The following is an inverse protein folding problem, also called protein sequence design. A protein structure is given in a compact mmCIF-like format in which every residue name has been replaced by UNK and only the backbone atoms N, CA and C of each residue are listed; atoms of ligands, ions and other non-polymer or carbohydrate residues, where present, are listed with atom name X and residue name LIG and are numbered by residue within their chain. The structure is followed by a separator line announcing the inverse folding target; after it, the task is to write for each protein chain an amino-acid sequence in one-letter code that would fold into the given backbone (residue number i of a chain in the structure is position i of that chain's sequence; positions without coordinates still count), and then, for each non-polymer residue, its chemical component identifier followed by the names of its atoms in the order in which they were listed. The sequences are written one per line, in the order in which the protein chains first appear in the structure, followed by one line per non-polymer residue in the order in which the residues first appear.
data_IF_643638050334
#
_entry.id   IF_643638050334
#
_cell.length_a   1.000
_cell.length_b   1.000
_cell.length_c   1.000
_cell.angle_alpha   90.00
_cell.angle_beta   90.00
_cell.angle_gamma   90.00
#
_symmetry.space_group_name_H-M   'P 1'
#
loop_
_entity.id
_entity.type
_entity.pdbx_description
1 polymer ?
#
# COMPACT_ATOMS: atom_id res chain seq x y z
N UNK A 1 -15.68 24.38 -3.95
CA UNK A 1 -14.85 22.88 -4.09
C UNK A 1 -13.98 22.79 -2.85
N UNK A 2 -14.39 22.00 -2.32
CA UNK A 2 -14.24 21.89 -0.85
C UNK A 2 -13.04 20.09 -1.16
N UNK A 3 -11.81 20.51 -0.43
CA UNK A 3 -10.73 19.75 -0.94
C UNK A 3 -10.23 18.63 0.88
N UNK A 4 -10.53 17.53 0.58
CA UNK A 4 -9.47 16.84 1.74
C UNK A 4 -8.20 16.20 1.20
N UNK A 5 -7.58 15.71 2.57
CA UNK A 5 -6.39 14.98 2.22
C UNK A 5 -6.64 13.79 3.22
N UNK A 6 -6.25 12.55 3.25
CA UNK A 6 -6.89 11.25 3.53
C UNK A 6 -5.34 10.82 3.49
N UNK A 7 -4.65 10.16 4.24
CA UNK A 7 -3.55 8.87 4.59
C UNK A 7 -4.36 7.76 5.09
N UNK A 8 -4.08 6.52 4.42
CA UNK A 8 -3.94 5.66 4.56
C UNK A 8 -2.65 4.63 4.86
N UNK A 9 -2.90 4.38 6.31
CA UNK A 9 -1.81 3.14 6.77
C UNK A 9 -2.18 2.56 6.67
N UNK A 10 -0.97 1.48 5.43
CA UNK A 10 -0.84 -0.01 5.23
C UNK A 10 -0.62 -0.72 6.11
N UNK A 11 -1.99 -2.13 5.84
CA UNK A 11 -2.64 -2.87 7.05
C UNK A 11 -1.32 -3.72 7.11
N UNK A 12 -1.19 -4.29 8.09
CA UNK A 12 -0.27 -5.75 8.25
C UNK A 12 -0.85 -6.73 7.66
N UNK A 13 -0.31 -7.30 7.42
CA UNK A 13 -0.22 -8.89 6.69
C UNK A 13 -0.38 -8.39 4.97
N UNK A 14 -0.09 -7.65 4.58
CA UNK A 14 -0.08 -7.02 3.56
C UNK A 14 1.61 -6.29 2.83
N UNK A 15 1.75 -6.48 1.60
CA UNK A 15 3.02 -5.94 0.86
C UNK A 15 3.04 -4.12 1.41
N UNK A 16 2.24 -3.64 1.74
CA UNK A 16 2.08 -2.02 2.41
C UNK A 16 2.12 -1.83 3.68
N UNK A 17 2.47 -2.59 3.60
CA UNK A 17 2.30 -2.53 5.71
C UNK A 17 3.09 -1.86 6.34
N UNK A 18 3.15 -0.68 7.24
CA UNK A 18 3.86 0.26 7.45
C UNK A 18 3.97 1.57 6.63
N UNK A 19 3.70 1.24 5.20
CA UNK A 19 3.58 2.04 4.55
C UNK A 19 2.13 3.58 4.65
N UNK A 20 2.73 4.67 4.34
CA UNK A 20 1.72 5.96 4.42
C UNK A 20 1.25 6.45 2.61
N UNK A 21 0.13 6.52 2.75
CA UNK A 21 -0.36 6.42 1.20
C UNK A 21 -1.46 7.36 1.43
N UNK A 22 -0.94 8.77 0.32
CA UNK A 22 -1.62 9.73 0.42
C UNK A 22 -2.60 10.26 -0.49
N UNK A 23 -4.00 10.50 -0.30
CA UNK A 23 -5.04 11.24 -1.51
C UNK A 23 -5.50 12.25 -1.19
N UNK A 24 -5.47 12.95 -2.32
CA UNK A 24 -6.72 14.01 -2.40
C UNK A 24 -7.74 13.89 -2.78
N UNK A 25 -8.90 14.07 -2.01
CA UNK A 25 -10.11 14.15 -2.68
C UNK A 25 -10.92 15.46 -2.85
N UNK A 26 -11.19 15.52 -3.93
CA UNK A 26 -12.10 17.31 -4.59
C UNK A 26 -13.37 16.96 -4.42
N UNK A 27 -14.42 17.83 -3.94
CA UNK A 27 -16.13 17.29 -4.06
C UNK A 27 -16.40 18.49 -5.37
N UNK A 28 -16.58 18.28 -6.07
CA UNK A 28 -17.14 19.03 -7.58
C UNK A 28 -18.43 19.17 -7.11
N UNK A 29 -18.64 20.69 -7.63
CA UNK A 29 -20.20 21.16 -7.53
C UNK A 29 -21.36 20.29 -7.32
N UNK A 30 -21.40 19.49 -8.24
CA UNK A 30 -22.73 18.45 -8.08
C UNK A 30 -22.53 17.26 -7.23
N UNK A 31 -21.48 17.24 -6.31
CA UNK A 31 -21.77 16.56 -5.15
C UNK A 31 -22.51 16.73 -4.11
N UNK A 32 -23.51 15.96 -3.56
CA UNK A 32 -23.10 14.27 -4.04
C UNK A 32 -23.97 13.62 -5.02
N UNK A 33 -24.42 13.95 -6.22
CA UNK A 33 -25.13 13.53 -7.40
C UNK A 33 -24.02 12.71 -8.09
N UNK A 34 -22.42 13.21 -7.98
CA UNK A 34 -21.83 12.91 -8.56
C UNK A 34 -20.53 12.61 -7.56
N UNK A 35 -19.44 11.07 -8.03
CA UNK A 35 -18.75 11.05 -6.87
C UNK A 35 -17.29 12.19 -6.58
N UNK A 36 -17.03 11.89 -5.33
CA UNK A 36 -15.94 12.80 -5.28
C UNK A 36 -14.58 12.33 -6.65
N UNK A 37 -13.77 13.27 -6.58
CA UNK A 37 -12.98 13.21 -7.33
C UNK A 37 -11.76 12.71 -6.50
N UNK A 38 -10.59 11.24 -6.64
CA UNK A 38 -9.71 11.14 -5.94
C UNK A 38 -8.16 11.02 -6.55
N UNK A 39 -7.20 11.82 -6.03
CA UNK A 39 -5.98 11.91 -6.82
C UNK A 39 -4.66 10.95 -5.20
N UNK A 40 -4.27 10.03 -6.15
CA UNK A 40 -3.36 9.45 -5.28
C UNK A 40 -1.62 10.16 -5.62
N UNK A 41 -0.74 10.54 -4.26
CA UNK A 41 0.26 11.01 -4.61
C UNK A 41 1.09 9.77 -4.79
N UNK A 42 1.25 9.12 -5.44
CA UNK A 42 2.66 8.03 -6.70
C UNK A 42 3.41 8.00 -6.36
N UNK A 43 4.54 9.48 -6.20
CA UNK A 43 5.78 9.69 -6.12
C UNK A 43 5.95 8.86 -7.57
N UNK A 44 5.71 8.68 -8.46
CA UNK A 44 6.27 8.13 -9.98
C UNK A 44 5.91 6.39 -9.66
N UNK A 45 5.06 5.76 -9.02
CA UNK A 45 5.58 4.57 -8.73
C UNK A 45 3.68 3.83 -8.88
N UNK A 46 4.03 2.93 -9.87
CA UNK A 46 2.90 1.79 -9.69
C UNK A 46 2.94 0.90 -8.56
N UNK A 47 2.01 0.62 -7.74
CA UNK A 47 1.78 -0.12 -6.15
C UNK A 47 1.00 -0.65 -6.28
N UNK A 48 -0.39 -0.52 -7.39
CA UNK A 48 -1.25 -1.14 -7.52
C UNK A 48 -1.66 -1.33 -8.87
N UNK A 49 -2.28 -2.23 -9.22
CA UNK A 49 -2.92 -2.00 -10.96
C UNK A 49 -4.23 -1.29 -10.82
N UNK A 50 -4.62 -0.55 -9.61
CA UNK A 50 -5.65 0.23 -9.54
C UNK A 50 -5.02 1.54 -9.00
N UNK A 51 -3.48 2.09 -8.39
CA UNK A 51 -2.94 3.14 -7.95
C UNK A 51 -1.57 3.04 -9.25
N UNK A 52 -2.01 4.06 -9.94
CA UNK A 52 -1.14 4.62 -11.18
C UNK A 52 -0.34 5.14 -10.74
N UNK A 53 1.28 5.77 -11.84
CA UNK A 53 2.52 6.31 -11.22
C UNK A 53 2.28 7.70 -11.34
N UNK A 54 0.45 8.08 -12.38
CA UNK A 54 0.39 9.81 -12.59
C UNK A 54 -1.07 9.97 -11.31
N UNK A 55 -1.18 9.23 -10.32
CA UNK A 55 -1.76 9.33 -9.41
C UNK A 55 -3.97 8.77 -9.43
N UNK A 56 -3.72 8.22 -10.90
CA UNK A 56 -5.05 7.26 -10.99
C UNK A 56 -5.44 6.61 -9.98
N UNK A 57 -6.61 6.37 -9.80
CA UNK A 57 -7.19 5.41 -9.14
C UNK A 57 -8.36 4.89 -9.32
N UNK A 58 -8.20 3.62 -9.55
CA UNK A 58 -9.25 2.88 -10.10
C UNK A 58 -10.01 1.91 -9.01
N UNK A 59 -11.49 2.84 -9.23
CA UNK A 59 -12.43 2.17 -8.31
C UNK A 59 -14.11 2.50 -8.28
N UNK A 60 -14.78 1.61 -8.55
CA UNK A 60 -16.30 1.47 -9.35
C UNK A 60 -16.65 2.64 -8.32
N UNK A 61 -16.91 2.87 -6.89
CA UNK A 61 -16.98 4.23 -5.86
C UNK A 61 -17.05 5.32 -6.89
N UNK A 62 -15.69 5.41 -7.60
CA UNK A 62 -15.30 6.61 -8.28
C UNK A 62 -15.87 7.00 -9.35
N UNK A 63 -16.56 5.98 -10.38
CA UNK A 63 -16.56 5.71 -11.70
C UNK A 63 -15.80 5.60 -12.46
N UNK A 64 -14.47 5.56 -12.02
CA UNK A 64 -12.94 4.80 -13.17
C UNK A 64 -12.71 3.72 -13.16
N UNK A 65 -13.92 2.76 -12.33
CA UNK A 65 -13.23 1.34 -12.50
C UNK A 65 -14.93 0.19 -12.56
N UNK A 66 -15.44 -0.26 -13.36
CA UNK A 66 -16.52 -1.34 -14.13
C UNK A 66 -16.95 -1.60 -12.36
N UNK A 67 -17.63 -1.57 -12.16
CA UNK A 67 -18.63 -2.77 -11.13
C UNK A 67 -19.94 -3.12 -11.32
N UNK A 68 -20.57 -3.57 -10.47
CA UNK A 68 -22.14 -3.63 -10.71
C UNK A 68 -23.06 -2.55 -10.07
N UNK A 69 -24.37 -2.83 -10.40
CA UNK A 69 -25.19 -1.08 -9.67
C UNK A 69 -24.99 -1.13 -8.84
N UNK A 70 -24.79 -1.88 -7.53
CA UNK A 70 -24.40 -1.48 -6.13
C UNK A 70 -23.19 -1.11 -5.69
N UNK A 71 -22.36 -1.50 -6.69
CA UNK A 71 -20.97 -0.86 -6.61
C UNK A 71 -20.15 0.22 -7.06
N UNK A 72 -20.88 0.67 -7.68
CA UNK A 72 -21.21 2.15 -8.75
C UNK A 72 -21.63 3.23 -7.18
N UNK A 73 -21.34 4.77 -7.64
CA UNK A 73 -21.52 5.69 -6.54
C UNK A 73 -23.54 5.60 -6.59
N UNK A 74 -23.89 5.84 -5.71
CA UNK A 74 -25.02 5.66 -5.18
C UNK A 74 -25.39 7.11 -4.71
N UNK A 75 -25.61 8.31 -5.63
CA UNK A 75 -25.69 9.69 -4.12
C UNK A 75 -26.72 9.47 -2.37
N UNK A 76 -27.51 8.50 -2.87
CA UNK A 76 -28.06 8.48 -1.17
C UNK A 76 -27.77 7.75 -0.56
N UNK A 77 -26.88 6.88 -0.86
CA UNK A 77 -25.95 5.74 0.28
C UNK A 77 -24.45 6.08 0.01
N UNK A 78 -24.18 6.37 -1.16
CA UNK A 78 -22.24 6.44 -1.07
C UNK A 78 -22.11 7.82 -0.10
N UNK A 79 -20.66 7.60 0.47
CA UNK A 79 -20.00 8.26 1.35
C UNK A 79 -18.36 8.37 0.88
N UNK A 80 -17.88 9.23 1.23
CA UNK A 80 -15.96 9.05 1.51
C UNK A 80 -15.62 8.14 2.12
N UNK A 81 -16.32 7.71 3.61
CA UNK A 81 -16.21 6.64 4.41
C UNK A 81 -15.72 5.48 3.74
N UNK A 82 -16.64 5.11 2.83
CA UNK A 82 -16.77 3.87 1.75
C UNK A 82 -15.61 4.11 1.09
N UNK A 83 -15.42 4.99 0.44
CA UNK A 83 -14.39 4.91 -0.86
C UNK A 83 -13.13 4.99 -0.19
N UNK A 84 -12.63 5.30 1.19
CA UNK A 84 -11.32 5.20 1.87
C UNK A 84 -11.38 3.55 2.56
N UNK A 85 -12.79 2.87 2.54
CA UNK A 85 -12.32 1.49 3.29
C UNK A 85 -12.07 0.66 1.78
N UNK A 86 -13.07 1.22 0.95
CA UNK A 86 -13.08 0.17 -0.11
C UNK A 86 -11.63 0.21 -1.03
N UNK A 87 -10.46 1.28 -0.78
CA UNK A 87 -9.57 1.57 -0.90
C UNK A 87 -8.43 1.01 -0.38
N UNK A 88 -8.37 0.74 0.88
CA UNK A 88 -7.90 -0.15 2.25
C UNK A 88 -8.14 -1.44 2.05
N UNK A 89 -9.40 -1.81 1.87
CA UNK A 89 -9.81 -3.38 1.84
C UNK A 89 -9.79 -3.98 0.40
N UNK A 90 -9.96 -3.43 -1.12
CA UNK A 90 -9.78 -4.11 -2.50
C UNK A 90 -8.79 -3.68 -2.72
N UNK A 91 -8.22 -2.36 -2.73
CA UNK A 91 -6.96 -1.84 -3.34
C UNK A 91 -5.82 -2.59 -2.77
N UNK A 92 -5.26 -1.67 -1.26
CA UNK A 92 -4.22 -2.37 -0.19
C UNK A 92 -4.09 -3.62 0.53
N UNK A 93 -4.84 -4.92 -0.07
CA UNK A 93 -5.21 -5.79 0.51
C UNK A 93 -4.05 -6.73 -0.17
N UNK A 94 -3.73 -7.94 0.95
CA UNK A 94 -2.77 -9.20 1.29
C UNK A 94 -2.33 -9.73 -0.29
N UNK A 95 -3.02 -9.55 -1.44
CA UNK A 95 -2.33 -10.08 -2.60
C UNK A 95 -2.84 -9.24 -3.82
N UNK A 96 -2.69 -8.68 -3.95
CA UNK A 96 -2.75 -7.28 -4.84
C UNK A 96 -2.51 -7.41 -6.29
N UNK A 97 -1.68 -9.05 -6.72
CA UNK A 97 -1.83 -9.13 -8.06
C UNK A 97 -3.22 -9.55 -8.64
N UNK A 98 -4.16 -10.05 -7.42
CA UNK A 98 -5.59 -10.51 -7.97
C UNK A 98 -6.41 -9.24 -7.99
N UNK A 99 -5.92 -8.04 -8.27
CA UNK A 99 -6.46 -6.85 -8.66
C UNK A 99 -6.56 -6.40 -10.30
N UNK A 100 -5.52 -7.35 -10.90
CA UNK A 100 -5.39 -7.13 -12.47
C UNK A 100 -6.64 -7.96 -12.75
N UNK A 101 -7.55 -6.93 -13.66
CA UNK A 101 -8.33 -7.19 -14.38
C UNK A 101 -8.40 -8.87 -14.89
N UNK A 102 -8.58 -9.80 -14.93
CA UNK A 102 -8.80 -11.03 -15.45
C UNK A 102 -7.96 -12.29 -14.89
N UNK A 103 -7.60 -11.74 -13.79
CA UNK A 103 -6.70 -12.61 -12.86
C UNK A 103 -7.20 -13.00 -11.29
N UNK A 104 -8.43 -12.90 -11.42
CA UNK A 104 -9.48 -13.00 -10.59
C UNK A 104 -9.89 -14.77 -10.23
N UNK A 105 -9.51 -15.35 -11.45
CA UNK A 105 -10.21 -16.86 -12.34
C UNK A 105 -8.51 -17.94 -11.74
N UNK A 106 -7.77 -16.88 -11.60
CA UNK A 106 -6.61 -17.35 -11.19
C UNK A 106 -5.99 -17.91 -9.41
N UNK A 107 -6.97 -17.13 -9.01
CA UNK A 107 -6.54 -17.05 -7.35
C UNK A 107 -7.46 -18.40 -6.94
N UNK A 108 -6.69 -19.11 -5.99
CA UNK A 108 -6.12 -20.00 -5.56
C UNK A 108 -6.16 -21.60 -6.45
N UNK A 109 -5.56 -20.60 -7.49
CA UNK A 109 -4.85 -21.91 -8.69
C UNK A 109 -3.05 -22.09 -7.81
N UNK A 110 -2.19 -23.32 -7.84
CA UNK A 110 -1.13 -23.02 -7.96
C UNK A 110 -0.26 -21.89 -8.45
N UNK A 111 -0.37 -21.89 -9.52
CA UNK A 111 0.20 -21.08 -10.45
C UNK A 111 0.10 -19.24 -10.18
N UNK A 112 -1.29 -19.20 -9.86
CA UNK A 112 -1.95 -17.45 -10.07
C UNK A 112 -0.98 -17.76 -8.02
N UNK A 113 -1.34 -18.37 -7.31
CA UNK A 113 -0.83 -18.36 -5.80
C UNK A 113 0.62 -17.72 -6.19
N UNK A 114 1.52 -18.47 -6.68
CA UNK A 114 2.64 -18.49 -7.04
C UNK A 114 3.20 -16.32 -7.71
N UNK A 115 2.65 -16.92 -8.99
CA UNK A 115 2.81 -14.84 -9.12
C UNK A 115 2.47 -14.02 -8.12
N UNK A 116 1.39 -14.27 -7.24
CA UNK A 116 0.97 -13.04 -6.17
C UNK A 116 1.87 -13.32 -5.22
N UNK A 117 2.93 -14.39 -4.53
CA UNK A 117 4.19 -14.37 -3.87
C UNK A 117 5.10 -13.14 -4.39
N UNK A 118 5.74 -13.79 -5.71
CA UNK A 118 6.41 -13.14 -6.07
C UNK A 118 6.38 -11.54 -6.65
N UNK A 119 4.40 -11.09 -6.94
CA UNK A 119 4.28 -9.35 -6.98
C UNK A 119 4.39 -9.07 -5.48
N UNK A 120 4.04 -9.77 -4.52
CA UNK A 120 4.04 -9.19 -3.34
C UNK A 120 5.54 -8.64 -3.28
N UNK A 121 6.58 -9.42 -3.15
CA UNK A 121 7.91 -9.19 -3.25
C UNK A 121 8.34 -7.78 -4.02
N UNK A 122 7.82 -7.34 -4.80
CA UNK A 122 7.95 -6.56 -5.65
C UNK A 122 7.20 -5.30 -5.37
N UNK A 123 6.00 -5.28 -4.99
CA UNK A 123 5.56 -4.22 -4.15
C UNK A 123 5.69 -4.14 -2.78
N UNK A 124 6.39 -4.43 -2.19
CA UNK A 124 7.16 -4.20 -0.92
C UNK A 124 7.93 -3.52 -1.13
N UNK A 125 9.03 -3.89 -2.04
CA UNK A 125 10.45 -2.60 -2.60
C UNK A 125 9.61 -1.28 -2.76
N UNK A 126 8.47 -1.41 -3.40
CA UNK A 126 8.17 -0.16 -3.73
C UNK A 126 6.89 0.60 -3.10
N UNK A 127 6.88 -0.33 -2.08
CA UNK A 127 6.31 0.22 -0.35
C UNK A 127 7.30 0.80 0.04
N UNK A 128 8.49 0.30 0.50
CA UNK A 128 9.91 0.75 0.82
C UNK A 128 10.43 2.12 0.61
N UNK A 129 10.26 2.42 -0.98
CA UNK A 129 10.46 3.40 -2.14
C UNK A 129 9.68 4.62 -1.94
N UNK A 130 8.12 4.31 -1.64
CA UNK A 130 6.98 5.16 -1.14
C UNK A 130 6.99 5.34 0.43
N UNK A 131 7.55 4.88 1.12
CA UNK A 131 8.54 5.38 2.38
C UNK A 131 9.50 6.52 2.38
N UNK A 132 10.18 6.05 1.41
CA UNK A 132 11.48 7.12 1.79
C UNK A 132 10.85 8.32 0.78
N UNK A 133 10.09 8.09 0.05
CA UNK A 133 9.53 9.26 -1.13
C UNK A 133 8.53 10.45 0.07
N UNK A 134 7.99 9.46 0.71
CA UNK A 134 7.03 10.38 1.96
C UNK A 134 7.78 11.19 2.92
N UNK A 135 8.70 10.13 3.28
CA UNK A 135 10.06 10.93 4.41
C UNK A 135 10.41 12.29 3.75
N UNK A 136 10.88 11.94 2.70
CA UNK A 136 11.45 13.10 1.86
C UNK A 136 10.69 14.24 1.26
N UNK A 137 9.16 14.25 0.91
CA UNK A 137 8.54 15.02 0.65
C UNK A 137 6.80 14.67 1.40
N UNK A 138 7.07 14.97 2.35
CA UNK A 138 5.68 14.40 3.01
C UNK A 138 5.08 15.39 2.71
N UNK A 139 3.63 15.28 2.57
CA UNK A 139 2.34 16.24 1.88
C UNK A 139 2.13 17.70 3.30
N UNK A 140 1.73 18.65 2.61
CA UNK A 140 1.81 19.99 3.14
C UNK A 140 0.86 19.36 4.43
N UNK A 141 0.97 19.57 5.63
CA UNK A 141 -0.04 19.98 7.11
C UNK A 141 0.48 17.91 7.58
N UNK A 142 1.24 17.12 6.97
CA UNK A 142 1.26 15.79 7.72
C UNK A 142 3.26 15.56 7.55
N UNK A 143 3.38 16.59 8.00
CA UNK A 143 5.00 17.13 8.23
C UNK A 143 5.16 15.59 9.63
N UNK A 144 4.60 16.19 10.68
CA UNK A 144 4.92 15.43 11.83
C UNK A 144 4.20 14.82 11.65
N UNK A 145 3.20 14.42 11.22
CA UNK A 145 2.42 13.19 11.02
C UNK A 145 3.56 11.78 10.28
N UNK A 146 4.34 12.27 9.61
CA UNK A 146 5.20 11.53 8.71
C UNK A 146 6.19 10.83 8.80
N UNK A 147 7.16 12.36 10.22
CA UNK A 147 7.69 12.49 11.30
C UNK A 147 7.73 11.17 12.44
N UNK A 148 6.45 11.36 12.84
CA UNK A 148 5.99 10.77 14.18
C UNK A 148 6.25 9.13 13.85
N UNK A 149 5.47 9.22 12.92
CA UNK A 149 4.91 7.74 11.88
C UNK A 149 6.38 6.68 11.95
N UNK A 150 7.40 7.71 10.99
CA UNK A 150 8.28 6.80 10.83
C UNK A 150 9.35 6.43 12.11
N UNK A 151 9.14 7.58 12.67
CA UNK A 151 9.79 7.33 13.70
C UNK A 151 9.28 6.46 14.60
N UNK A 152 8.59 6.37 15.13
CA UNK A 152 8.13 5.28 15.88
C UNK A 152 8.06 3.76 15.25
N UNK A 153 7.84 3.95 13.88
CA UNK A 153 8.08 2.71 13.26
C UNK A 153 9.20 1.79 12.44
N UNK A 154 10.27 2.87 12.47
CA UNK A 154 11.14 2.81 12.00
C UNK A 154 12.22 1.22 12.42
N UNK A 155 12.12 0.65 13.57
CA UNK A 155 12.59 -0.14 14.21
C UNK A 155 12.37 -1.78 13.90
N UNK A 156 10.48 -1.63 13.73
CA UNK A 156 10.08 -2.93 13.48
C UNK A 156 9.81 -2.63 11.92
N UNK A 157 10.34 -1.73 11.23
CA UNK A 157 10.32 -2.02 9.50
C UNK A 157 11.40 -2.53 8.94
N UNK A 158 12.69 -2.31 9.87
CA UNK A 158 13.93 -2.89 10.03
C UNK A 158 13.79 -4.72 10.00
N UNK A 159 13.11 -4.90 11.34
CA UNK A 159 12.59 -5.87 11.92
C UNK A 159 12.23 -6.83 11.07
N UNK A 160 10.50 -5.96 10.35
CA UNK A 160 10.17 -7.11 9.15
C UNK A 160 11.42 -7.25 8.03
N UNK A 161 12.19 -6.24 7.68
CA UNK A 161 13.30 -6.47 6.20
C UNK A 161 14.19 -7.42 6.53
N UNK A 162 14.94 -7.55 7.49
CA UNK A 162 15.26 -8.39 8.39
C UNK A 162 15.06 -9.80 7.93
N UNK A 163 13.24 -9.90 8.39
CA UNK A 163 12.67 -11.44 8.85
C UNK A 163 12.55 -11.64 7.14
N UNK A 164 12.33 -10.69 6.29
CA UNK A 164 11.93 -11.30 4.68
C UNK A 164 13.06 -11.34 4.04
N UNK A 165 14.60 -10.50 4.80
CA UNK A 165 15.94 -11.57 4.01
C UNK A 165 15.98 -12.65 4.60
N UNK A 166 15.50 -13.23 5.71
CA UNK A 166 16.05 -14.49 6.49
C UNK A 166 15.14 -15.68 5.94
N UNK A 167 14.22 -14.89 5.07
CA UNK A 167 13.50 -15.95 4.39
C UNK A 167 11.95 -16.32 4.78
N UNK A 168 11.41 -15.67 5.41
CA UNK A 168 10.29 -15.17 5.71
C UNK A 168 9.27 -14.50 4.70
N UNK A 169 7.73 -14.74 4.39
CA UNK A 169 7.18 -14.32 3.24
C UNK A 169 6.94 -13.06 3.64
N UNK A 170 6.95 -12.30 2.40
CA UNK A 170 6.34 -11.01 2.32
C UNK A 170 4.43 -10.85 2.87
N UNK A 171 4.11 -10.37 3.67
CA UNK A 171 2.73 -10.15 4.60
C UNK A 171 2.63 -11.24 5.20
N UNK A 172 3.52 -12.09 6.08
CA UNK A 172 3.76 -12.52 7.52
C UNK A 172 3.93 -11.84 8.53
N UNK A 173 2.70 -12.13 9.70
CA UNK A 173 3.15 -11.17 10.49
C UNK A 173 4.02 -11.16 11.48
N UNK A 174 4.64 -10.34 11.71
CA UNK A 174 6.16 -10.28 12.34
C UNK A 174 6.10 -9.37 13.71
N UNK A 175 5.19 -8.38 14.02
CA UNK A 175 4.80 -8.14 15.26
C UNK A 175 3.99 -8.96 16.46
N UNK A 176 5.08 -9.29 17.42
CA UNK A 176 5.09 -10.02 18.47
C UNK A 176 5.16 -11.70 18.41
N UNK A 177 5.69 -11.62 16.95
CA UNK A 177 6.13 -13.25 17.36
C UNK A 177 6.04 -13.54 15.54
N UNK A 178 6.58 -14.53 14.95
CA UNK A 178 6.17 -14.82 13.45
C UNK A 178 5.39 -15.71 13.38
N UNK A 179 3.68 -15.68 13.11
CA UNK A 179 2.64 -16.55 12.73
C UNK A 179 2.93 -16.69 11.17
N UNK A 180 3.49 -17.92 11.08
CA UNK A 180 3.67 -18.59 9.71
C UNK A 180 2.16 -18.93 9.62
N UNK A 181 1.35 -18.43 8.68
CA UNK A 181 -0.18 -18.71 8.05
C UNK A 181 0.00 -20.08 7.16
N UNK A 182 0.94 -20.55 7.26
CA UNK A 182 1.28 -21.93 6.17
C UNK A 182 2.24 -22.96 6.85
N UNK A 183 2.43 -23.95 7.25
CA UNK A 183 3.44 -24.79 7.21
C UNK A 183 3.73 -25.23 5.83
N UNK A 184 4.52 -24.65 5.25
CA UNK A 184 5.17 -25.01 3.81
C UNK A 184 4.85 -24.02 2.54
N UNK A 185 5.34 -22.87 3.36
CA UNK A 185 5.84 -21.42 2.63
C UNK A 185 7.08 -21.46 1.63
N UNK A 186 6.61 -21.01 0.74
CA UNK A 186 8.24 -20.69 0.18
C UNK A 186 8.83 -19.59 0.75
N UNK A 187 10.33 -19.69 0.80
CA UNK A 187 10.97 -18.99 1.25
C UNK A 187 10.78 -17.52 0.09
N UNK A 188 11.38 -16.29 0.09
CA UNK A 188 11.33 -14.89 -0.28
C UNK A 188 12.74 -15.18 -1.39
N UNK A 189 12.17 -14.82 -2.61
CA UNK A 189 13.14 -15.25 -3.98
C UNK A 189 14.27 -14.50 -3.78
N UNK A 190 15.43 -15.15 -4.35
CA UNK A 190 16.78 -14.77 -4.67
C UNK A 190 16.80 -13.64 -4.82
N UNK A 191 15.68 -12.77 -6.23
CA UNK A 191 16.16 -11.81 -6.99
C UNK A 191 15.49 -10.48 -5.62
N UNK A 192 14.64 -10.52 -5.09
CA UNK A 192 13.63 -9.92 -3.59
C UNK A 192 15.07 -9.78 -2.89
N UNK A 193 15.73 -11.29 -1.96
CA UNK A 193 16.43 -10.51 -0.80
C UNK A 193 17.54 -10.22 -1.46
N UNK A 194 17.88 -9.72 -2.63
CA UNK A 194 19.55 -9.30 -3.21
C UNK A 194 19.32 -8.32 -3.29
N UNK A 195 17.80 -7.56 -3.42
CA UNK A 195 17.49 -5.88 -3.96
C UNK A 195 17.14 -5.36 -2.16
N UNK A 196 16.49 -6.19 -1.36
CA UNK A 196 16.25 -5.68 -0.14
C UNK A 196 17.64 -4.60 0.54
N UNK A 197 18.51 -5.26 1.11
CA UNK A 197 19.55 -4.81 1.19
C UNK A 197 19.64 -3.33 0.91
N UNK A 198 19.46 -2.52 -0.43
CA UNK A 198 19.82 -1.56 -0.89
C UNK A 198 18.88 -0.51 -0.79
N UNK A 199 17.63 -1.07 -0.68
CA UNK A 199 16.36 -0.01 0.02
C UNK A 199 16.28 -0.09 1.57
N UNK A 200 16.87 -1.23 2.41
CA UNK A 200 17.37 -0.86 4.03
C UNK A 200 18.13 -0.14 3.79
N UNK A 201 19.29 0.24 3.29
CA UNK A 201 20.60 1.02 3.02
C UNK A 201 19.69 2.42 2.95
N UNK A 202 18.89 2.99 2.01
CA UNK A 202 18.40 3.68 1.63
C UNK A 202 17.29 4.49 2.78
N UNK A 203 16.08 3.49 3.37
CA UNK A 203 15.52 3.71 4.78
C UNK A 203 16.42 4.20 5.79
N UNK A 204 17.82 3.57 5.94
CA UNK A 204 18.36 4.15 7.18
C UNK A 204 18.81 5.30 7.02
N UNK A 205 19.36 5.71 5.94
CA UNK A 205 19.58 7.28 5.60
C UNK A 205 18.43 8.09 5.76
N UNK A 206 17.15 7.38 5.20
CA UNK A 206 16.02 8.27 5.78
C UNK A 206 15.09 8.35 7.29
N UNK A 207 15.23 7.33 8.04
CA UNK A 207 15.23 7.02 9.40
C UNK A 207 16.24 8.15 10.38
N UNK A 208 17.34 7.94 10.02
CA UNK A 208 18.46 9.02 10.78
C UNK A 208 18.38 10.29 10.55
N UNK A 209 17.68 10.80 9.14
CA UNK A 209 17.27 12.41 8.85
C UNK A 209 16.83 12.74 10.40
N UNK A 210 15.07 11.41 10.63
CA UNK A 210 14.48 12.35 10.97
C UNK A 210 14.79 11.66 12.75
N UNK A 211 16.44 11.51 12.90
CA UNK A 211 16.43 11.69 14.04
C UNK A 211 16.43 10.13 15.11
N UNK A 212 16.24 9.09 14.15
CA UNK A 212 16.07 7.61 15.08
C UNK A 212 17.51 7.22 15.15
N UNK A 213 17.57 6.41 16.32
CA UNK A 213 19.13 5.72 16.53
C UNK A 213 18.88 4.45 16.40
N UNK A 214 20.19 3.35 16.33
CA UNK A 214 19.97 2.53 16.51
C UNK A 214 19.90 1.46 15.86
N UNK A 215 19.69 1.75 14.59
CA UNK A 215 18.94 1.10 13.10
C UNK A 215 19.76 -0.36 12.58
#
# INVERSE_FOLDING_TARGET
MDLLRAVIVGADGTPYSDGLFFFDISFPVEYPSVPPEVHYHAGGLDINPNLYSNGYVCLSLLGTWSGSHNENWQPSFSNVLQVLLSIQALILNEKPYFNEPGYEDFKGTPEGEIESLEYNEEIFLLSLKTMDYSMRRPPKHFKDFVKDHFHSRAKDIMVTCKAYMSGAQVGCLVKGGIQDLNRGAKSCSPNFTGSLPAHMDMLVKAFTKLGVKGL
#
